data_IF_670785619598
#
_entry.id   IF_670785619598
#
_cell.length_a   1.000
_cell.length_b   1.000
_cell.length_c   1.000
_cell.angle_alpha   90.00
_cell.angle_beta   90.00
_cell.angle_gamma   90.00
#
_symmetry.space_group_name_H-M   'P 1'
#
loop_
_entity.id
_entity.type
_entity.pdbx_description
1 polymer ?
#
# COMPACT_ATOMS: atom_id res chain seq x y z
N UNK A 1 17.03 -4.22 -29.79
CA UNK A 1 16.46 -3.88 -28.74
C UNK A 1 15.30 -5.54 -28.53
N UNK A 2 16.39 -6.13 -27.96
CA UNK A 2 15.57 -7.62 -27.41
C UNK A 2 15.20 -8.09 -25.64
N UNK A 3 15.36 -7.31 -25.11
CA UNK A 3 15.27 -6.76 -23.49
C UNK A 3 13.64 -7.40 -23.10
N UNK A 4 12.93 -7.69 -24.40
CA UNK A 4 11.35 -7.64 -23.97
C UNK A 4 10.72 -9.17 -24.04
N UNK A 5 11.51 -10.00 -24.00
CA UNK A 5 11.38 -11.57 -24.55
C UNK A 5 11.53 -12.74 -22.95
N UNK A 6 12.23 -12.14 -21.79
CA UNK A 6 12.48 -12.87 -20.58
C UNK A 6 11.49 -12.49 -19.44
N UNK A 7 11.40 -13.41 -18.98
CA UNK A 7 10.27 -13.01 -18.03
C UNK A 7 11.42 -12.12 -16.82
N UNK A 8 10.64 -11.45 -15.98
CA UNK A 8 11.50 -10.82 -14.69
C UNK A 8 11.63 -12.06 -13.59
N UNK A 9 12.40 -12.62 -12.80
CA UNK A 9 12.89 -13.35 -12.04
C UNK A 9 12.89 -12.51 -10.39
N UNK A 10 13.24 -11.48 -10.35
CA UNK A 10 13.41 -10.66 -9.23
C UNK A 10 14.20 -9.28 -9.89
N UNK A 11 14.04 -8.48 -8.13
CA UNK A 11 14.33 -6.89 -8.70
C UNK A 11 16.14 -7.32 -7.99
N UNK A 12 17.49 -6.86 -9.02
CA UNK A 12 18.17 -6.15 -8.00
C UNK A 12 18.36 -5.19 -7.82
N UNK A 13 19.15 -5.04 -6.23
CA UNK A 13 18.81 -3.79 -5.44
C UNK A 13 20.04 -3.94 -4.81
N UNK A 14 20.68 -2.44 -4.53
CA UNK A 14 21.96 -2.29 -3.30
C UNK A 14 21.62 -2.70 -1.78
N UNK A 15 22.52 -2.86 -1.07
CA UNK A 15 21.88 -2.68 0.07
C UNK A 15 21.59 -1.64 0.88
N UNK A 16 21.89 -0.30 0.22
CA UNK A 16 20.82 0.75 0.67
C UNK A 16 19.78 1.06 0.71
N UNK A 17 19.64 0.38 -0.76
CA UNK A 17 17.86 0.16 -1.40
C UNK A 17 17.32 -0.57 -0.45
N UNK A 18 17.95 -2.52 -0.77
CA UNK A 18 17.27 -3.14 0.34
C UNK A 18 16.83 -2.56 1.33
N UNK A 19 17.87 -1.89 2.45
CA UNK A 19 17.54 -1.72 3.22
C UNK A 19 15.90 -0.59 3.31
N UNK A 20 16.41 0.13 2.72
CA UNK A 20 14.71 1.12 2.43
C UNK A 20 13.81 0.19 2.16
N UNK A 21 13.43 -0.94 1.50
CA UNK A 21 12.37 -1.69 0.89
C UNK A 21 11.88 -2.36 2.48
N UNK A 22 13.39 -2.52 2.94
CA UNK A 22 13.26 -3.67 4.18
C UNK A 22 12.21 -3.04 5.42
N UNK A 23 13.11 -1.98 5.70
CA UNK A 23 12.12 -0.63 6.62
C UNK A 23 10.48 -0.53 6.02
N UNK A 24 10.26 -0.21 4.67
CA UNK A 24 9.33 0.46 4.66
C UNK A 24 8.41 -1.35 5.07
N UNK A 25 8.76 -2.17 4.12
CA UNK A 25 7.97 -3.75 4.68
C UNK A 25 7.49 -3.59 5.96
N UNK A 26 8.35 -3.72 6.78
CA UNK A 26 8.48 -3.81 8.11
C UNK A 26 7.57 -2.93 8.70
N UNK A 27 7.57 -1.52 8.17
CA UNK A 27 6.65 -0.78 8.80
C UNK A 27 5.56 -0.48 8.49
N UNK A 28 5.44 -1.40 7.17
CA UNK A 28 3.96 -1.17 6.66
C UNK A 28 3.16 -2.33 7.37
N UNK A 29 4.10 -3.41 7.54
CA UNK A 29 3.18 -4.47 8.35
C UNK A 29 3.02 -4.36 10.08
N UNK A 30 3.67 -3.36 10.33
CA UNK A 30 3.62 -2.75 11.99
C UNK A 30 2.41 -2.25 12.18
N UNK A 31 2.35 -1.25 10.84
CA UNK A 31 0.82 -0.18 10.81
C UNK A 31 0.01 -0.66 10.70
N UNK A 32 0.08 -1.93 10.02
CA UNK A 32 -1.52 -3.06 9.26
C UNK A 32 -1.68 -3.80 10.42
N UNK A 33 -0.70 -4.23 11.29
CA UNK A 33 -1.13 -5.55 12.32
C UNK A 33 -1.59 -3.94 13.53
N UNK A 34 -0.69 -2.91 13.68
CA UNK A 34 -1.66 -1.85 14.58
C UNK A 34 -2.72 -1.63 14.90
N UNK A 35 -3.39 -1.27 13.32
CA UNK A 35 -4.50 -0.89 12.94
C UNK A 35 -5.82 -1.65 13.28
N UNK A 36 -5.50 -2.69 12.91
CA UNK A 36 -6.28 -3.80 12.42
C UNK A 36 -6.61 -5.35 13.59
N UNK A 37 -5.57 -5.25 14.15
CA UNK A 37 -5.47 -6.12 15.43
C UNK A 37 -4.67 -5.52 16.68
N UNK A 38 -4.54 -4.61 17.15
CA UNK A 38 -3.91 -3.89 18.28
C UNK A 38 -5.52 -2.86 18.43
N UNK A 39 -5.12 -1.95 17.85
CA UNK A 39 -6.53 -0.80 18.18
C UNK A 39 -7.73 -1.55 18.68
N UNK A 40 -8.51 -2.48 17.70
CA UNK A 40 -9.47 -3.37 18.29
C UNK A 40 -9.68 -3.67 19.66
N UNK A 41 -8.31 -4.56 19.73
CA UNK A 41 -7.82 -5.18 21.63
C UNK A 41 -7.64 -4.75 22.32
N UNK A 42 -7.13 -2.87 21.98
CA UNK A 42 -7.42 -1.73 23.02
C UNK A 42 -8.95 -1.23 23.25
N UNK A 43 -9.52 -1.56 22.16
CA UNK A 43 -11.06 -0.83 22.45
C UNK A 43 -11.95 -1.86 23.06
N UNK A 44 -11.48 -3.45 22.99
CA UNK A 44 -12.44 -4.40 23.79
C UNK A 44 -11.97 -4.57 25.41
N UNK A 45 -10.28 -4.43 25.51
CA UNK A 45 -9.79 -4.25 27.20
C UNK A 45 -9.71 -2.78 27.74
N UNK A 46 -10.36 -1.61 27.34
CA UNK A 46 -10.45 -0.12 27.77
C UNK A 46 -10.59 0.21 29.57
N UNK A 47 -10.29 -0.98 29.78
CA UNK A 47 -10.96 -0.51 31.16
C UNK A 47 -9.65 -1.17 32.09
N UNK A 48 -8.36 -1.38 31.34
CA UNK A 48 -7.03 -2.13 31.60
C UNK A 48 -6.36 -0.98 32.11
N UNK A 49 -5.82 -0.61 33.03
CA UNK A 49 -4.76 0.30 34.06
C UNK A 49 -3.91 0.70 33.02
N UNK A 50 -3.28 -0.07 32.32
CA UNK A 50 -2.13 0.09 31.41
C UNK A 50 -2.31 1.01 30.21
N UNK A 51 -3.40 0.36 29.84
CA UNK A 51 -4.18 0.73 28.14
C UNK A 51 -5.09 2.06 28.48
N UNK A 52 -5.76 2.29 29.27
CA UNK A 52 -6.09 3.74 29.99
C UNK A 52 -5.03 5.00 29.89
N UNK A 53 -3.61 4.35 30.54
CA UNK A 53 -2.43 5.75 30.41
C UNK A 53 -2.20 5.84 29.05
N UNK A 54 -2.39 5.15 27.66
CA UNK A 54 -2.13 5.41 26.70
C UNK A 54 -3.30 5.97 25.57
N UNK A 55 -4.47 5.85 26.19
CA UNK A 55 -5.73 5.94 25.78
C UNK A 55 -5.93 7.23 24.73
N UNK A 56 -5.25 8.42 26.27
CA UNK A 56 -5.60 9.89 25.19
C UNK A 56 -4.21 10.14 23.62
N UNK A 57 -3.38 9.40 23.90
CA UNK A 57 -2.64 9.41 22.96
C UNK A 57 -2.95 8.80 22.09
N UNK A 58 -3.32 7.42 22.04
CA UNK A 58 -3.49 6.53 20.78
C UNK A 58 -4.80 7.04 20.30
N UNK A 59 -6.02 7.62 20.95
CA UNK A 59 -7.30 8.15 20.86
C UNK A 59 -6.71 9.40 20.17
N UNK A 60 -6.05 10.04 20.01
CA UNK A 60 -6.37 11.37 19.36
C UNK A 60 -5.67 11.81 18.16
N UNK A 61 -6.68 12.51 17.71
CA UNK A 61 -7.08 12.61 16.37
C UNK A 61 -5.57 12.74 15.57
N UNK A 62 -4.81 13.85 15.62
CA UNK A 62 -3.21 13.79 15.31
C UNK A 62 -2.74 13.10 15.09
N UNK A 63 -2.46 11.55 16.27
CA UNK A 63 -2.24 10.66 16.06
C UNK A 63 -2.50 9.54 15.09
N UNK A 64 -3.62 9.54 14.83
CA UNK A 64 -4.46 8.51 13.90
C UNK A 64 -4.27 9.22 12.48
N UNK A 65 -3.68 10.32 11.98
CA UNK A 65 -3.32 11.15 11.31
C UNK A 65 -2.10 10.55 10.94
N UNK A 66 -1.16 10.89 11.79
CA UNK A 66 0.43 10.96 12.00
C UNK A 66 1.00 9.18 11.25
N UNK A 67 0.06 7.90 11.53
CA UNK A 67 -0.34 6.81 11.36
C UNK A 67 -0.43 6.83 9.79
N UNK A 68 -1.64 7.20 9.40
CA UNK A 68 -2.06 7.34 8.24
C UNK A 68 -1.31 8.09 7.16
N UNK A 69 -0.27 9.21 7.22
CA UNK A 69 0.71 9.83 6.62
C UNK A 69 1.69 8.67 6.61
N UNK A 70 2.27 8.08 7.73
CA UNK A 70 3.17 7.13 7.68
C UNK A 70 3.05 5.82 7.04
N UNK A 71 1.77 5.21 6.94
CA UNK A 71 1.43 4.23 6.13
C UNK A 71 1.22 4.55 4.97
N UNK A 72 0.82 5.97 4.23
CA UNK A 72 0.82 6.33 2.99
C UNK A 72 2.19 6.47 2.27
N UNK A 73 3.38 7.03 3.54
CA UNK A 73 4.83 7.51 3.13
C UNK A 73 5.24 6.11 2.74
N UNK A 74 5.69 5.15 3.65
CA UNK A 74 5.91 3.73 3.76
C UNK A 74 5.65 3.17 2.20
N UNK A 75 4.57 2.88 1.94
CA UNK A 75 3.75 2.43 0.94
C UNK A 75 3.96 2.79 -0.09
N UNK A 76 4.29 4.11 -0.58
CA UNK A 76 4.64 5.07 -1.64
C UNK A 76 6.50 4.67 -1.81
N UNK A 77 7.23 4.97 -0.91
CA UNK A 77 8.54 4.31 -0.73
C UNK A 77 8.92 3.13 -1.51
N UNK A 78 7.91 1.99 -1.12
CA UNK A 78 7.86 0.59 -1.82
C UNK A 78 7.67 0.38 -2.97
N UNK A 79 6.55 1.22 -3.49
CA UNK A 79 6.22 1.46 -5.17
C UNK A 79 6.79 2.21 -5.67
N UNK A 80 7.92 3.32 -5.33
CA UNK A 80 8.74 3.84 -5.35
C UNK A 80 9.97 2.92 -6.22
N UNK A 81 10.31 1.98 -5.14
CA UNK A 81 11.75 0.66 -5.32
C UNK A 81 11.64 0.11 -6.82
N UNK A 82 10.34 -0.50 -6.70
CA UNK A 82 9.22 -1.03 -7.56
C UNK A 82 9.74 -0.05 -9.58
N UNK A 83 9.07 0.83 -9.04
CA UNK A 83 9.62 2.07 -10.07
C UNK A 83 10.78 2.31 -10.83
N UNK A 84 11.66 2.20 -9.67
CA UNK A 84 13.41 2.67 -9.77
C UNK A 84 13.29 0.76 -11.21
N UNK A 85 13.13 0.09 -10.50
CA UNK A 85 13.81 -1.28 -10.97
C UNK A 85 12.93 -1.04 -12.34
N UNK A 86 11.90 -0.81 -12.45
CA UNK A 86 11.32 -1.14 -14.03
C UNK A 86 11.75 0.04 -14.98
N UNK A 87 12.18 0.93 -14.29
CA UNK A 87 13.01 2.12 -14.82
C UNK A 87 14.33 1.65 -15.32
N UNK A 88 15.05 0.86 -14.36
CA UNK A 88 16.71 0.35 -15.05
C UNK A 88 16.21 -1.05 -16.30
N UNK A 89 15.04 -1.36 -16.35
CA UNK A 89 14.82 -2.26 -17.60
C UNK A 89 14.01 -1.71 -18.31
N UNK A 90 13.81 -0.58 -18.60
CA UNK A 90 12.93 0.67 -19.60
C UNK A 90 11.69 0.25 -19.73
N UNK A 91 11.21 -0.33 -18.61
CA UNK A 91 9.45 -1.07 -18.83
C UNK A 91 8.57 0.07 -18.95
N UNK A 92 7.36 0.00 -19.81
CA UNK A 92 6.16 1.02 -19.07
C UNK A 92 5.83 0.69 -18.04
N UNK A 93 5.60 -0.04 -17.31
CA UNK A 93 4.93 -0.41 -15.66
C UNK A 93 5.89 0.75 -14.76
N UNK A 94 6.85 1.23 -15.41
CA UNK A 94 6.79 2.46 -14.09
C UNK A 94 6.00 4.03 -14.16
N UNK A 95 6.12 3.85 -15.38
CA UNK A 95 4.45 4.99 -15.50
C UNK A 95 3.22 4.38 -15.11
N UNK A 96 2.79 3.22 -14.53
CA UNK A 96 1.90 2.90 -13.98
C UNK A 96 2.24 2.85 -12.37
N UNK A 97 3.25 2.72 -11.72
CA UNK A 97 3.90 2.68 -10.41
C UNK A 97 3.61 4.31 -10.22
N UNK A 98 4.28 5.19 -10.91
CA UNK A 98 4.40 6.97 -10.45
C UNK A 98 2.61 7.04 -10.84
N UNK A 99 1.73 6.84 -11.34
CA UNK A 99 0.14 7.03 -10.98
C UNK A 99 -0.15 6.34 -9.77
N UNK A 100 -0.20 5.18 -9.49
CA UNK A 100 -0.06 5.14 -8.27
C UNK A 100 0.83 5.81 -7.19
N UNK A 101 1.50 6.40 -7.24
CA UNK A 101 2.23 7.09 -5.76
C UNK A 101 1.70 8.30 -6.53
N UNK A 102 1.28 8.86 -7.58
CA UNK A 102 0.32 10.00 -7.66
C UNK A 102 -0.54 10.47 -7.08
N UNK A 103 -1.92 9.39 -7.19
CA UNK A 103 -2.72 9.51 -6.85
C UNK A 103 -3.46 9.23 -5.34
N UNK A 104 -2.35 8.64 -4.67
CA UNK A 104 -1.59 8.11 -3.45
C UNK A 104 -2.07 9.59 -2.76
N UNK A 105 -0.32 10.24 -3.22
CA UNK A 105 -0.13 11.84 -2.25
C UNK A 105 -0.98 12.99 -2.33
N UNK A 106 -2.02 12.95 -3.94
CA UNK A 106 -3.05 13.39 -3.75
C UNK A 106 -4.15 13.13 -3.08
N UNK A 107 -4.77 12.00 -2.94
CA UNK A 107 -5.89 11.40 -1.86
C UNK A 107 -5.20 11.63 -0.29
N UNK A 108 -3.76 12.02 0.11
CA UNK A 108 -3.48 12.40 1.30
C UNK A 108 -3.70 13.58 1.55
N UNK A 109 -3.43 14.70 0.23
CA UNK A 109 -3.51 15.88 0.49
C UNK A 109 -4.95 16.53 0.44
N UNK A 110 -5.64 15.83 -0.08
CA UNK A 110 -6.81 16.53 0.22
C UNK A 110 -7.53 15.93 1.18
N UNK A 111 -7.26 14.74 1.59
CA UNK A 111 -7.52 14.07 3.04
C UNK A 111 -7.01 15.06 4.43
N UNK A 112 -6.11 15.67 4.47
CA UNK A 112 -5.40 16.83 5.20
C UNK A 112 -6.05 18.00 4.89
N UNK A 113 -6.30 18.31 3.81
CA UNK A 113 -6.98 20.13 3.45
C UNK A 113 -8.78 19.42 4.24
N UNK A 114 -9.47 18.34 4.11
CA UNK A 114 -10.46 18.44 4.84
C UNK A 114 -10.53 18.17 6.46
N UNK A 115 -9.52 17.75 6.81
CA UNK A 115 -9.38 17.55 8.01
C UNK A 115 -8.66 19.18 8.95
N UNK A 116 -8.24 20.18 8.36
CA UNK A 116 -7.82 21.24 8.61
C UNK A 116 -9.03 22.07 8.58
N UNK A 117 -9.78 21.87 7.34
CA UNK A 117 -10.83 23.18 7.03
C UNK A 117 -11.60 23.06 8.77
N UNK A 118 -11.77 24.78 9.16
CA UNK A 118 -12.61 25.43 9.74
C UNK A 118 -13.71 25.03 10.12
N UNK A 119 -14.55 24.54 11.56
CA UNK A 119 -15.73 24.04 11.44
C UNK A 119 -17.23 24.83 10.55
N UNK A 120 -16.96 26.33 11.09
CA UNK A 120 -17.72 27.54 10.91
C UNK A 120 -18.44 27.67 9.46
N UNK A 121 -18.31 26.77 8.31
CA UNK A 121 -19.00 26.87 6.68
C UNK A 121 -20.12 26.08 6.57
N UNK A 122 -21.28 26.21 7.38
CA UNK A 122 -22.34 24.96 6.81
C UNK A 122 -23.16 25.10 5.35
N UNK A 123 -22.71 26.49 4.75
CA UNK A 123 -23.46 26.42 3.43
C UNK A 123 -22.85 25.55 2.15
N UNK A 124 -21.28 25.63 2.60
CA UNK A 124 -20.19 25.11 1.86
C UNK A 124 -20.24 23.26 1.59
N UNK A 125 -21.13 22.82 2.34
CA UNK A 125 -20.69 21.59 3.57
C UNK A 125 -21.60 20.35 2.67
N UNK A 126 -22.49 20.63 2.00
CA UNK A 126 -23.31 20.12 0.99
C UNK A 126 -22.59 19.33 -0.13
N UNK A 127 -22.31 20.33 -1.42
CA UNK A 127 -22.02 20.55 -2.22
C UNK A 127 -20.07 20.53 -2.14
N UNK A 128 -19.45 20.51 -1.60
CA UNK A 128 -17.90 20.59 -1.65
C UNK A 128 -17.66 19.31 -0.98
N UNK A 129 -18.30 18.93 -0.15
CA UNK A 129 -18.28 17.63 0.58
C UNK A 129 -18.36 16.31 -0.44
N UNK A 130 -19.45 17.00 -0.96
CA UNK A 130 -19.63 15.62 -1.56
C UNK A 130 -18.68 15.72 -3.32
N UNK A 131 -18.40 16.58 -3.48
CA UNK A 131 -17.07 16.99 -5.03
C UNK A 131 -16.10 16.34 -4.36
N UNK A 132 -15.46 16.28 -3.11
CA UNK A 132 -14.27 15.86 -2.24
C UNK A 132 -14.32 14.59 -2.07
N UNK A 133 -15.81 14.11 -1.63
CA UNK A 133 -16.01 12.74 -1.34
C UNK A 133 -15.62 11.94 -3.21
N UNK A 134 -16.28 12.36 -3.72
CA UNK A 134 -15.96 11.59 -5.07
C UNK A 134 -14.49 12.01 -5.71
N UNK A 135 -14.18 13.46 -5.37
CA UNK A 135 -12.74 13.29 -5.85
C UNK A 135 -11.64 12.44 -5.00
N UNK A 136 -12.03 12.07 -3.58
CA UNK A 136 -11.34 11.18 -2.61
C UNK A 136 -11.30 9.51 -2.94
N UNK A 137 -12.72 9.16 -3.22
CA UNK A 137 -13.22 8.01 -3.78
C UNK A 137 -12.51 7.65 -5.00
N UNK A 138 -12.72 8.82 -6.35
CA UNK A 138 -11.83 8.48 -7.47
C UNK A 138 -10.44 8.63 -7.63
N UNK A 139 -9.45 9.22 -6.41
CA UNK A 139 -7.75 9.07 -6.48
C UNK A 139 -8.49 7.97 -6.14
N UNK A 140 -8.54 6.86 -4.74
CA UNK A 140 -8.31 6.20 -4.53
C UNK A 140 -8.68 4.87 -5.86
N UNK A 141 -9.72 5.10 -6.39
CA UNK A 141 -10.14 4.52 -7.79
C UNK A 141 -8.72 4.36 -8.41
N UNK A 142 -8.19 5.41 -8.75
CA UNK A 142 -7.14 5.10 -9.48
C UNK A 142 -6.10 4.64 -9.38
N UNK A 143 -5.78 4.85 -8.05
CA UNK A 143 -4.61 4.24 -7.24
C UNK A 143 -4.73 2.77 -7.14
N UNK A 144 -6.17 2.38 -7.07
CA UNK A 144 -5.94 0.60 -6.84
C UNK A 144 -6.37 0.19 -8.38
N UNK A 145 -7.02 0.73 -9.31
CA UNK A 145 -7.04 0.74 -10.65
C UNK A 145 -5.34 0.39 -11.22
N UNK A 146 -4.19 1.65 -10.77
CA UNK A 146 -2.90 1.43 -11.09
C UNK A 146 -2.18 0.11 -11.05
N UNK A 147 -2.30 -0.21 -9.74
CA UNK A 147 -1.67 -1.41 -8.59
C UNK A 147 -2.15 -2.66 -9.66
N UNK A 148 -3.67 -2.69 -10.06
CA UNK A 148 -4.17 -4.13 -10.73
C UNK A 148 -3.65 -3.87 -12.35
N UNK A 149 -3.46 -2.65 -12.95
CA UNK A 149 -2.52 -2.73 -14.18
C UNK A 149 -1.01 -3.38 -13.98
N UNK A 150 -0.24 -3.02 -12.92
CA UNK A 150 0.66 -3.06 -12.29
C UNK A 150 0.84 -4.87 -12.06
N UNK A 151 -0.03 -5.21 -11.53
CA UNK A 151 -0.28 -6.62 -11.16
C UNK A 151 -0.59 -7.32 -12.26
N UNK A 152 -1.49 -7.35 -13.25
CA UNK A 152 -1.61 -7.99 -14.63
C UNK A 152 -0.34 -7.59 -14.79
N UNK A 153 0.82 -6.55 -14.93
CA UNK A 153 1.97 -6.97 -15.74
C UNK A 153 3.12 -7.74 -15.09
N UNK A 154 2.63 -7.73 -13.55
CA UNK A 154 4.07 -8.53 -13.23
C UNK A 154 3.15 -10.39 -12.88
N UNK A 155 1.96 -10.39 -13.46
CA UNK A 155 1.69 -11.62 -13.75
C UNK A 155 2.04 -12.27 -15.32
N UNK A 156 2.01 -11.18 -15.90
CA UNK A 156 2.18 -11.95 -17.11
C UNK A 156 3.98 -11.87 -17.92
N UNK A 157 4.62 -10.88 -16.81
CA UNK A 157 5.78 -10.66 -17.01
C UNK A 157 6.78 -10.91 -15.92
N UNK A 158 6.64 -11.67 -14.53
CA UNK A 158 6.94 -11.58 -13.79
C UNK A 158 7.32 -13.10 -14.02
N UNK A 159 8.27 -13.85 -13.09
CA UNK A 159 8.92 -15.52 -12.94
C UNK A 159 8.97 -15.55 -11.05
N UNK A 160 8.19 -16.54 -10.70
CA UNK A 160 8.37 -16.72 -9.32
C UNK A 160 7.67 -15.95 -8.18
N UNK A 161 8.01 -15.21 -7.67
CA UNK A 161 7.25 -14.07 -6.54
C UNK A 161 6.74 -13.32 -7.13
N UNK A 162 7.38 -12.75 -7.72
CA UNK A 162 6.49 -11.62 -8.59
C UNK A 162 5.08 -11.94 -9.35
N UNK A 163 5.50 -13.02 -10.09
CA UNK A 163 4.47 -13.82 -10.65
C UNK A 163 2.67 -13.82 -9.81
N UNK A 164 3.68 -14.42 -8.55
CA UNK A 164 2.39 -14.51 -7.19
C UNK A 164 2.39 -13.66 -6.59
N UNK A 165 2.97 -12.17 -6.44
CA UNK A 165 2.50 -11.09 -6.21
C UNK A 165 1.44 -10.52 -7.11
N UNK A 166 2.29 -10.62 -8.47
CA UNK A 166 0.79 -10.00 -8.66
C UNK A 166 -0.43 -11.01 -9.44
N UNK A 167 -0.58 -12.05 -8.94
CA UNK A 167 -2.04 -13.22 -9.17
C UNK A 167 -2.42 -12.55 -7.29
N UNK A 168 -1.74 -12.72 -6.27
CA UNK A 168 -2.37 -12.61 -5.28
C UNK A 168 -3.28 -10.94 -5.06
N UNK A 169 -2.47 -9.85 -5.62
CA UNK A 169 -3.16 -8.75 -6.04
C UNK A 169 -4.48 -8.78 -6.63
N UNK A 170 -4.32 -9.27 -7.96
CA UNK A 170 -5.49 -9.68 -8.88
C UNK A 170 -6.80 -10.12 -8.46
N UNK A 171 -6.25 -11.17 -7.48
CA UNK A 171 -7.45 -12.14 -6.59
C UNK A 171 -7.82 -11.07 -5.62
N UNK A 172 -7.19 -10.42 -4.74
CA UNK A 172 -7.37 -9.29 -3.72
C UNK A 172 -8.66 -8.06 -4.49
N UNK A 173 -8.04 -7.73 -5.45
CA UNK A 173 -9.43 -6.90 -6.29
C UNK A 173 -10.24 -7.26 -6.59
N UNK A 174 -10.44 -8.54 -7.02
CA UNK A 174 -11.55 -9.36 -7.42
C UNK A 174 -12.65 -9.06 -6.29
N UNK A 175 -12.21 -9.90 -4.95
CA UNK A 175 -12.86 -9.96 -3.69
C UNK A 175 -13.53 -9.05 -3.64
N UNK A 176 -12.43 -7.64 -3.53
CA UNK A 176 -12.49 -6.77 -3.04
C UNK A 176 -13.78 -5.74 -3.71
N UNK A 177 -13.87 -6.44 -5.49
CA UNK A 177 -15.37 -5.67 -5.67
C UNK A 177 -16.82 -6.32 -5.32
N UNK A 178 -16.17 -7.72 -5.59
CA UNK A 178 -17.52 -9.07 -5.54
C UNK A 178 -17.92 -7.82 -3.85
N UNK A 179 -17.50 -7.97 -2.88
CA UNK A 179 -17.67 -7.50 -1.41
C UNK A 179 -18.38 -5.96 -1.83
N UNK A 180 -17.45 -4.89 -2.38
CA UNK A 180 -18.03 -3.36 -2.35
C UNK A 180 -18.71 -2.92 -3.42
N UNK A 181 -19.34 -3.76 -4.01
CA UNK A 181 -19.77 -3.10 -5.32
C UNK A 181 -21.70 -3.98 -5.33
N UNK A 182 -20.71 -5.06 -5.24
CA UNK A 182 -22.42 -6.12 -5.27
C UNK A 182 -23.13 -6.30 -4.27
N UNK A 183 -22.80 -5.83 -3.49
CA UNK A 183 -23.68 -5.81 -1.92
C UNK A 183 -23.85 -6.92 -1.36
N UNK A 184 -23.33 -8.06 -1.84
CA UNK A 184 -23.19 -9.92 -1.91
C UNK A 184 -23.19 -10.12 -0.22
N UNK A 185 -23.18 -9.19 0.98
CA UNK A 185 -23.09 -8.91 2.18
C UNK A 185 -23.28 -8.70 2.88
N UNK A 186 -24.88 -8.23 3.55
CA UNK A 186 -25.03 -7.43 4.40
C UNK A 186 -25.26 -7.50 5.95
N UNK A 187 -24.39 -8.21 6.35
CA UNK A 187 -24.22 -8.66 7.60
C UNK A 187 -23.01 -8.30 8.26
N UNK A 188 -22.86 -7.49 9.05
CA UNK A 188 -21.70 -7.36 10.22
C UNK A 188 -20.84 -7.88 10.32
N UNK A 189 -20.85 -9.03 10.54
CA UNK A 189 -20.17 -10.56 11.28
C UNK A 189 -19.23 -10.54 9.45
N UNK A 190 -20.22 -10.83 8.43
CA UNK A 190 -19.42 -11.08 7.36
C UNK A 190 -18.37 -9.63 7.16
N UNK A 191 -18.76 -8.94 7.06
CA UNK A 191 -18.20 -7.54 6.50
C UNK A 191 -16.67 -7.10 7.46
N UNK A 192 -16.96 -8.16 8.90
CA UNK A 192 -15.46 -7.97 9.55
C UNK A 192 -14.77 -8.79 9.11
N UNK A 193 -15.35 -10.08 9.01
CA UNK A 193 -14.27 -11.24 8.51
C UNK A 193 -13.71 -11.12 7.34
N UNK A 194 -13.96 -10.20 6.04
CA UNK A 194 -13.42 -9.93 5.34
C UNK A 194 -12.57 -8.89 5.09
N UNK A 195 -12.73 -7.46 5.92
CA UNK A 195 -12.07 -6.64 6.06
C UNK A 195 -10.39 -7.69 6.79
N UNK A 196 -10.66 -8.98 7.26
CA UNK A 196 -9.57 -9.63 8.10
C UNK A 196 -8.97 -10.43 6.83
N UNK A 197 -10.04 -11.31 6.16
CA UNK A 197 -9.50 -11.61 4.29
C UNK A 197 -8.72 -10.82 3.91
N UNK A 198 -9.23 -9.67 3.26
CA UNK A 198 -8.57 -8.32 2.67
C UNK A 198 -7.22 -8.32 3.22
N UNK A 199 -7.16 -8.05 4.53
CA UNK A 199 -6.46 -7.55 5.21
C UNK A 199 -4.74 -9.03 5.21
N UNK A 200 -5.33 -9.82 5.39
CA UNK A 200 -4.07 -11.06 4.80
C UNK A 200 -4.14 -11.46 3.20
N UNK A 201 -5.19 -10.83 2.36
CA UNK A 201 -4.29 -10.81 1.39
C UNK A 201 -3.13 -9.59 0.61
N UNK A 202 -3.31 -8.60 1.32
CA UNK A 202 -2.62 -7.36 1.43
C UNK A 202 -1.56 -7.64 2.20
N UNK A 203 -1.58 -8.20 2.99
CA UNK A 203 0.02 -8.46 3.42
C UNK A 203 0.66 -9.38 2.58
N UNK A 204 -0.44 -10.39 2.11
CA UNK A 204 0.66 -11.65 1.57
C UNK A 204 1.20 -11.14 0.06
N UNK A 205 0.61 -10.33 -0.57
CA UNK A 205 1.12 -9.23 -1.97
C UNK A 205 2.45 -8.51 -1.67
N UNK A 206 2.29 -7.61 -0.45
CA UNK A 206 3.41 -6.90 0.32
C UNK A 206 4.66 -8.13 0.71
N UNK A 207 4.63 -9.39 1.23
CA UNK A 207 5.28 -10.47 1.27
C UNK A 207 6.16 -11.06 -0.01
N UNK A 208 4.71 -11.19 -1.10
CA UNK A 208 5.58 -12.04 -2.57
C UNK A 208 6.33 -10.41 -2.87
N UNK A 209 5.97 -9.61 -2.60
CA UNK A 209 6.48 -8.20 -3.22
C UNK A 209 7.63 -7.80 -3.02
N UNK A 210 8.31 -8.34 -1.31
CA UNK A 210 9.44 -8.31 -0.78
C UNK A 210 10.35 -9.18 -1.02
N UNK A 211 10.14 -10.11 -0.90
CA UNK A 211 10.42 -11.75 -1.59
C UNK A 211 11.36 -11.54 -2.80
N UNK A 212 11.09 -10.80 -3.78
CA UNK A 212 10.90 -10.71 -5.39
C UNK A 212 11.97 -9.26 -4.90
N UNK A 213 12.81 -8.58 -4.27
CA UNK A 213 13.70 -8.00 -4.20
C UNK A 213 14.90 -8.91 -3.11
N UNK A 214 15.84 -8.99 -4.41
CA UNK A 214 17.38 -9.37 -3.80
C UNK A 214 18.52 -8.43 -3.81
N UNK A 215 19.46 -8.64 -2.94
CA UNK A 215 20.81 -7.96 -2.81
C UNK A 215 21.31 -8.32 -4.11
N UNK A 216 22.05 -7.12 -4.76
CA UNK A 216 22.71 -7.93 -5.74
C UNK A 216 24.28 -8.18 -5.25
N UNK A 217 24.37 -9.87 -5.48
CA UNK A 217 25.67 -10.58 -5.67
C UNK A 217 26.64 -9.66 -5.52
N UNK A 218 27.65 -9.03 -4.93
CA UNK A 218 28.43 -8.62 -5.80
C UNK A 218 29.68 -9.63 -6.16
N UNK A 219 29.81 -10.00 -7.43
CA UNK A 219 30.78 -10.64 -8.32
C UNK A 219 32.20 -9.66 -7.90
N UNK A 220 32.77 -9.27 -7.20
CA UNK A 220 34.28 -9.20 -7.62
C UNK A 220 34.54 -8.61 -8.90
N UNK A 221 34.31 -7.63 -9.14
CA UNK A 221 35.56 -6.53 -10.24
C UNK A 221 36.13 -5.65 -9.55
N UNK A 222 37.33 -6.36 -9.00
CA UNK A 222 38.47 -6.04 -8.58
C UNK A 222 39.52 -6.80 -8.17
N UNK A 223 39.46 -7.84 -9.11
CA UNK A 223 40.89 -8.51 -9.34
C UNK A 223 41.50 -8.47 -10.65
N UNK A 224 41.86 -7.54 -11.29
CA UNK A 224 42.72 -7.59 -12.41
C UNK A 224 43.75 -6.37 -12.16
N UNK A 225 44.48 -6.62 -12.23
CA UNK A 225 46.22 -5.32 -12.26
C UNK A 225 46.72 -5.31 -10.75
N UNK A 226 47.56 -6.17 -10.58
CA UNK A 226 48.76 -5.88 -10.29
C UNK A 226 49.84 -6.76 -11.06
#
# INVERSE_FOLDING_TARGET
MKTNTFPIPYFEVDKKEMKQVNSAFWGIIMLSLYNHVFLPLLSAHGGNALIMLFAPIINSFVFKILLSITYIALTTVLYNAVRIQLRRRHSWGQWVCAVAIGAMIANCIINFIIIIRPENMPNLYNGTSLLILKTTTGLSLIANFAILVLSVFLFFRGSGHLRIAGIIYIVSFIIGIVIGEFGLFYNTLTLQVFTYISLLFNLLFLIFLRLSFRLTSGTSIYNDKA
#
